data_IF_274419625553
#
_entry.id   IF_274419625553
#
_cell.length_a   1.000
_cell.length_b   1.000
_cell.length_c   1.000
_cell.angle_alpha   90.00
_cell.angle_beta   90.00
_cell.angle_gamma   90.00
#
_symmetry.space_group_name_H-M   'P 1'
#
loop_
_entity.id
_entity.type
_entity.pdbx_description
1 polymer ?
#
# COMPACT_ATOMS: atom_id res chain seq x y z
N UNK A 1 96.73 -7.61 19.64
CA UNK A 1 95.56 -7.29 19.59
C UNK A 1 95.15 -7.01 20.51
N UNK A 2 94.45 -5.68 20.32
CA UNK A 2 93.79 -4.62 21.69
C UNK A 2 92.89 -4.41 22.10
N UNK A 3 92.54 -5.53 23.25
CA UNK A 3 90.65 -5.20 23.43
C UNK A 3 89.67 -4.39 23.38
N UNK A 4 90.22 -2.92 23.25
CA UNK A 4 89.62 -2.26 23.37
C UNK A 4 89.20 -2.21 21.41
N UNK A 5 89.67 -2.66 21.11
CA UNK A 5 89.25 -2.90 19.47
C UNK A 5 87.98 -3.39 19.28
N UNK A 6 87.93 -4.98 20.22
CA UNK A 6 86.97 -5.83 19.83
C UNK A 6 85.49 -5.08 21.05
N UNK A 7 85.93 -4.42 21.97
CA UNK A 7 84.82 -4.13 22.55
C UNK A 7 84.03 -2.58 22.17
N UNK A 8 84.65 -1.68 20.75
CA UNK A 8 84.14 -0.70 20.16
C UNK A 8 83.20 -1.61 19.02
N UNK A 9 83.81 -2.95 18.52
CA UNK A 9 83.16 -3.35 17.72
C UNK A 9 81.58 -4.19 18.52
N UNK A 10 81.89 -4.62 19.70
CA UNK A 10 80.38 -5.35 20.09
C UNK A 10 79.79 -4.08 20.39
N UNK A 11 80.21 -3.08 20.69
CA UNK A 11 79.13 -1.58 21.26
C UNK A 11 78.50 -1.64 19.76
N UNK A 12 79.26 -1.69 18.40
CA UNK A 12 78.67 -0.72 17.61
C UNK A 12 77.58 -1.91 16.67
N UNK A 13 77.77 -3.06 17.28
CA UNK A 13 76.73 -4.07 16.47
C UNK A 13 75.42 -4.07 17.27
N UNK A 14 75.69 -3.80 18.40
CA UNK A 14 74.49 -3.78 19.99
C UNK A 14 73.65 -2.04 19.39
N UNK A 15 74.23 -1.53 19.01
CA UNK A 15 73.69 -0.06 18.39
C UNK A 15 73.20 -0.08 17.24
N UNK A 16 73.60 -0.92 16.92
CA UNK A 16 72.69 -0.87 15.44
C UNK A 16 71.58 -2.23 15.36
N UNK A 17 71.87 -2.97 16.33
CA UNK A 17 70.70 -3.97 16.57
C UNK A 17 69.73 -3.46 17.61
N UNK A 18 70.15 -2.17 17.89
CA UNK A 18 69.15 -1.48 18.86
C UNK A 18 68.19 -0.34 17.83
N UNK A 19 69.17 0.03 16.76
CA UNK A 19 68.31 1.02 16.02
C UNK A 19 67.47 -0.14 14.81
N UNK A 20 67.85 -1.34 15.11
CA UNK A 20 66.99 -1.80 14.00
C UNK A 20 65.33 -2.44 15.02
N UNK A 21 65.29 -2.83 16.36
CA UNK A 21 64.59 -3.10 16.99
C UNK A 21 63.87 -1.58 17.16
N UNK A 22 64.49 -0.60 17.19
CA UNK A 22 63.60 0.56 17.26
C UNK A 22 62.40 0.87 16.06
N UNK A 23 63.26 0.78 15.17
CA UNK A 23 62.73 0.78 13.52
C UNK A 23 61.42 -0.19 13.09
N UNK A 24 61.66 -0.89 13.83
CA UNK A 24 60.54 -2.09 14.10
C UNK A 24 59.17 -2.04 14.45
N UNK A 25 59.63 -1.69 15.81
CA UNK A 25 58.80 -1.30 17.26
C UNK A 25 57.99 0.33 16.05
N UNK A 26 58.28 1.20 15.74
CA UNK A 26 58.04 2.34 15.18
C UNK A 26 57.40 1.59 13.96
N UNK A 27 57.83 1.17 13.54
CA UNK A 27 57.11 0.32 12.06
C UNK A 27 55.50 -0.30 12.50
N UNK A 28 55.35 -1.03 13.31
CA UNK A 28 54.65 -1.51 13.81
C UNK A 28 53.74 -0.56 14.71
N UNK A 29 53.93 0.13 15.43
CA UNK A 29 53.04 1.55 15.96
C UNK A 29 52.54 2.18 15.26
N UNK A 30 53.16 2.62 13.89
CA UNK A 30 52.10 3.18 12.69
C UNK A 30 51.44 2.53 11.98
N UNK A 31 51.59 1.02 12.02
CA UNK A 31 50.89 0.22 11.24
C UNK A 31 49.25 0.06 11.66
N UNK A 32 49.22 0.16 13.02
CA UNK A 32 48.56 0.23 13.87
C UNK A 32 47.29 1.33 14.26
N UNK A 33 47.90 2.71 13.37
CA UNK A 33 46.75 4.15 13.54
C UNK A 33 46.41 4.21 12.12
N UNK A 34 46.94 3.03 10.98
CA UNK A 34 46.07 3.43 9.63
C UNK A 34 45.03 2.50 9.25
N UNK A 35 45.07 1.57 10.36
CA UNK A 35 43.56 1.04 10.59
C UNK A 35 42.65 1.62 10.96
N UNK A 36 42.90 2.05 12.17
CA UNK A 36 41.44 2.97 13.01
C UNK A 36 40.77 3.97 11.87
N UNK A 37 41.58 4.33 10.82
CA UNK A 37 40.87 5.35 10.07
C UNK A 37 39.82 4.25 8.83
N UNK A 38 40.62 3.34 8.29
CA UNK A 38 40.25 2.49 7.61
C UNK A 38 38.37 2.14 7.69
N UNK A 39 38.75 1.39 9.74
CA UNK A 39 37.33 0.80 9.67
C UNK A 39 35.91 2.28 10.24
N UNK A 40 36.50 3.48 10.50
CA UNK A 40 35.56 4.12 10.86
C UNK A 40 35.00 4.56 9.39
N UNK A 41 35.92 4.89 8.19
CA UNK A 41 35.57 4.88 6.64
C UNK A 41 34.60 3.74 6.86
N UNK A 42 34.25 2.96 6.73
CA UNK A 42 33.84 1.56 6.39
C UNK A 42 32.56 1.31 7.22
N UNK A 43 32.67 1.61 8.36
CA UNK A 43 31.17 1.98 9.42
C UNK A 43 30.34 3.10 9.22
N UNK A 44 31.26 4.49 8.39
CA UNK A 44 30.50 5.48 8.36
C UNK A 44 29.35 5.08 6.86
N UNK A 45 30.16 4.57 6.16
CA UNK A 45 29.59 4.16 4.46
C UNK A 45 28.03 3.14 4.66
N UNK A 46 28.49 2.31 5.87
CA UNK A 46 27.12 1.08 6.16
C UNK A 46 26.46 2.33 7.61
N UNK A 47 26.89 2.86 7.94
CA UNK A 47 25.79 3.58 8.67
C UNK A 47 24.61 4.46 7.52
N UNK A 48 25.53 5.23 6.42
CA UNK A 48 24.64 5.88 5.67
C UNK A 48 23.98 4.52 4.50
N UNK A 49 24.42 3.80 4.17
CA UNK A 49 23.45 2.82 3.76
C UNK A 49 22.03 2.40 4.38
N UNK A 50 22.35 2.23 5.64
CA UNK A 50 21.42 1.62 6.81
C UNK A 50 20.57 2.45 6.74
N UNK A 51 21.06 4.06 7.02
CA UNK A 51 19.86 5.14 7.06
C UNK A 51 19.28 5.53 6.14
N UNK A 52 19.93 5.64 4.77
CA UNK A 52 18.83 5.43 3.65
C UNK A 52 17.43 4.35 3.33
N UNK A 53 17.99 2.96 3.82
CA UNK A 53 17.24 1.70 4.24
C UNK A 53 16.07 1.78 5.02
N UNK A 54 16.59 3.06 6.33
CA UNK A 54 15.67 3.44 7.36
C UNK A 54 14.45 4.56 6.35
N UNK A 55 15.44 5.39 5.89
CA UNK A 55 14.59 6.68 5.56
C UNK A 55 13.38 5.97 4.59
N UNK A 56 13.65 4.97 3.76
CA UNK A 56 13.02 4.57 2.87
C UNK A 56 12.13 3.91 3.60
N UNK A 57 12.21 2.94 4.26
CA UNK A 57 11.08 2.03 5.52
C UNK A 57 10.47 3.20 5.79
N UNK A 58 10.45 4.04 6.52
CA UNK A 58 9.84 5.19 7.08
C UNK A 58 9.25 5.51 5.89
N UNK A 59 9.41 6.02 4.78
CA UNK A 59 8.33 6.63 4.02
C UNK A 59 7.68 5.72 3.39
N UNK A 60 7.88 4.55 3.23
CA UNK A 60 6.88 3.82 2.66
C UNK A 60 5.47 3.52 3.51
N UNK A 61 6.10 3.50 4.96
CA UNK A 61 4.93 3.16 5.99
C UNK A 61 4.30 4.08 6.47
N UNK A 62 4.95 5.41 6.01
CA UNK A 62 3.89 7.05 6.41
C UNK A 62 3.43 6.94 4.77
N UNK A 63 3.67 6.57 3.31
CA UNK A 63 2.90 6.25 2.37
C UNK A 63 2.24 5.62 2.81
N UNK A 64 2.25 4.49 2.81
CA UNK A 64 1.25 3.51 3.39
C UNK A 64 0.01 3.66 4.59
N UNK A 65 0.74 4.15 5.30
CA UNK A 65 -0.53 5.15 6.52
C UNK A 65 -1.67 6.03 5.67
N UNK A 66 -1.26 7.02 5.03
CA UNK A 66 -1.61 8.02 4.25
C UNK A 66 -2.82 7.21 3.12
N UNK A 67 -2.31 6.34 2.17
CA UNK A 67 -3.18 5.70 1.43
C UNK A 67 -4.25 4.74 1.76
N UNK A 68 -3.73 4.10 3.19
CA UNK A 68 -4.85 3.79 4.24
C UNK A 68 -5.86 4.67 4.78
N UNK A 69 -5.84 5.87 4.98
CA UNK A 69 -6.20 6.85 5.29
C UNK A 69 -7.20 7.62 4.19
N UNK A 70 -6.77 7.12 3.06
CA UNK A 70 -7.91 7.54 2.13
C UNK A 70 -8.74 6.58 1.47
N UNK A 71 -8.06 5.51 1.33
CA UNK A 71 -8.94 4.40 1.34
C UNK A 71 -10.48 4.38 2.30
N UNK A 72 -10.03 4.67 3.64
CA UNK A 72 -11.02 4.45 4.32
C UNK A 72 -12.19 5.69 4.12
N UNK A 73 -11.91 7.34 3.70
CA UNK A 73 -11.88 8.22 3.37
C UNK A 73 -13.53 7.45 2.51
N UNK A 74 -12.86 7.58 1.87
CA UNK A 74 -13.62 6.95 -0.27
C UNK A 74 -14.94 5.79 0.40
N UNK A 75 -13.71 5.17 1.46
CA UNK A 75 -15.03 3.61 1.56
C UNK A 75 -16.13 4.84 2.18
N UNK A 76 -16.27 5.35 3.13
CA UNK A 76 -16.96 6.28 4.41
C UNK A 76 -17.88 7.06 3.15
N UNK A 77 -17.62 7.88 2.01
CA UNK A 77 -18.35 8.11 0.86
C UNK A 77 -19.08 6.94 0.46
N UNK A 78 -18.55 6.27 0.11
CA UNK A 78 -19.50 4.70 -0.72
C UNK A 78 -20.47 4.67 0.21
N UNK A 79 -19.86 4.58 1.52
CA UNK A 79 -21.74 3.72 2.73
C UNK A 79 -22.16 5.32 2.68
N UNK A 80 -21.70 6.36 2.62
CA UNK A 80 -22.94 7.10 2.60
C UNK A 80 -23.76 7.07 1.43
N UNK A 81 -23.10 7.24 0.11
CA UNK A 81 -23.72 7.00 -1.49
C UNK A 81 -24.78 5.85 -1.08
N UNK A 82 -24.49 4.74 -0.75
CA UNK A 82 -25.06 3.46 -0.72
C UNK A 82 -26.27 3.86 0.33
N UNK A 83 -25.69 4.52 1.11
CA UNK A 83 -27.07 4.58 2.47
C UNK A 83 -28.30 5.39 1.61
N UNK A 84 -27.94 6.53 0.61
CA UNK A 84 -29.04 7.36 0.32
C UNK A 84 -29.29 6.66 -0.82
N UNK A 85 -28.91 5.71 -1.68
CA UNK A 85 -29.69 4.87 -2.40
C UNK A 85 -30.62 3.85 -1.84
N UNK A 86 -30.15 3.05 -0.63
CA UNK A 86 -31.08 2.51 0.26
C UNK A 86 -32.42 3.42 0.43
N UNK A 87 -32.02 4.59 1.07
CA UNK A 87 -33.79 5.32 1.23
C UNK A 87 -34.44 5.76 0.02
N UNK A 88 -33.56 5.98 -0.55
CA UNK A 88 -34.99 6.15 -2.08
C UNK A 88 -35.38 4.68 -2.46
N UNK A 89 -34.58 3.44 -2.36
CA UNK A 89 -35.63 2.57 -2.84
C UNK A 89 -36.63 2.46 -1.84
N UNK A 90 -36.45 2.23 -0.35
CA UNK A 90 -37.48 2.11 0.56
C UNK A 90 -38.60 2.95 0.32
N UNK A 91 -38.46 4.81 0.01
CA UNK A 91 -39.27 5.41 -0.42
C UNK A 91 -40.19 5.09 -1.47
N UNK A 92 -39.17 4.61 -2.57
CA UNK A 92 -40.22 4.11 -3.47
C UNK A 92 -40.73 2.81 -3.51
N UNK A 93 -40.49 2.14 -2.64
CA UNK A 93 -41.33 0.98 -2.53
C UNK A 93 -42.70 1.24 -1.43
N UNK A 94 -42.54 2.21 -0.80
CA UNK A 94 -43.26 3.00 0.22
C UNK A 94 -44.52 3.38 -0.69
N UNK A 95 -43.99 3.97 -1.55
CA UNK A 95 -45.00 4.69 -2.74
C UNK A 95 -45.99 3.17 -3.66
N UNK A 96 -45.19 2.26 -3.54
CA UNK A 96 -45.87 1.46 -4.48
C UNK A 96 -46.28 0.63 -3.29
N UNK A 97 -46.46 0.04 -2.24
CA UNK A 97 -47.48 -0.48 -1.36
C UNK A 97 -48.78 0.70 -1.29
N UNK A 98 -48.21 1.60 -1.32
CA UNK A 98 -49.44 3.18 -1.08
C UNK A 98 -50.84 2.64 -2.52
N UNK A 99 -49.93 2.59 -3.81
CA UNK A 99 -50.40 2.82 -4.53
C UNK A 99 -50.79 1.45 -4.74
N UNK A 100 -50.87 0.44 -4.58
CA UNK A 100 -51.46 -1.12 -4.70
C UNK A 100 -52.18 -1.15 -3.67
N UNK A 101 -52.12 -0.41 -2.48
CA UNK A 101 -53.55 -0.57 -1.70
C UNK A 101 -54.66 0.68 -1.84
N UNK A 102 -54.45 1.80 -1.96
CA UNK A 102 -55.28 2.92 -3.34
C UNK A 102 -55.85 1.86 -4.08
N UNK A 103 -55.46 0.86 -4.92
CA UNK A 103 -55.79 0.01 -6.00
C UNK A 103 -56.81 -0.72 -5.89
N UNK A 104 -56.61 -1.96 -5.17
CA UNK A 104 -57.19 -2.34 -3.98
C UNK A 104 -58.47 -1.96 -3.73
N UNK A 105 -58.55 -0.62 -3.10
CA UNK A 105 -60.10 -0.16 -2.61
C UNK A 105 -60.25 0.48 -3.32
N UNK A 106 -60.18 1.13 -4.97
CA UNK A 106 -61.07 1.20 -5.85
C UNK A 106 -61.63 0.14 -6.33
N UNK A 107 -60.77 -1.18 -6.58
CA UNK A 107 -61.48 -2.08 -6.99
C UNK A 107 -62.22 -2.94 -5.95
N UNK A 108 -62.75 -2.34 -4.89
CA UNK A 108 -63.75 -2.81 -3.48
C UNK A 108 -64.64 -2.06 -3.83
N UNK A 109 -64.64 -1.01 -4.24
CA UNK A 109 -65.45 -0.05 -4.31
C UNK A 109 -66.56 0.22 -5.65
N UNK A 110 -65.71 0.00 -6.90
CA UNK A 110 -66.05 -0.15 -8.11
C UNK A 110 -67.12 -0.98 -8.20
N UNK A 111 -68.97 -0.93 -8.46
CA UNK A 111 -69.38 -1.66 -8.75
C UNK A 111 -69.56 -2.51 -10.21
N UNK A 112 -68.45 -2.03 -11.24
CA UNK A 112 -68.04 -2.70 -12.26
C UNK A 112 -67.24 -3.85 -12.39
N UNK A 113 -66.37 -4.01 -11.34
CA UNK A 113 -65.56 -5.11 -11.01
C UNK A 113 -66.17 -5.99 -10.25
N UNK A 114 -67.24 -5.94 -9.52
CA UNK A 114 -67.98 -6.68 -9.48
C UNK A 114 -68.77 -7.19 -10.61
N UNK A 115 -69.06 -6.84 -11.91
CA UNK A 115 -69.97 -7.47 -12.95
C UNK A 115 -68.78 -8.02 -13.62
N UNK A 116 -67.21 -7.80 -13.64
CA UNK A 116 -66.52 -8.87 -14.53
C UNK A 116 -66.44 -9.82 -13.73
N UNK A 117 -66.63 -9.95 -12.47
CA UNK A 117 -65.63 -11.12 -11.86
C UNK A 117 -66.96 -12.27 -11.75
N UNK A 118 -68.41 -11.67 -12.23
CA UNK A 118 -69.23 -12.66 -12.12
C UNK A 118 -70.10 -12.99 -13.89
N UNK A 119 -68.90 -12.47 -15.01
CA UNK A 119 -69.28 -12.51 -16.30
C UNK A 119 -68.34 -13.34 -16.98
N UNK A 120 -67.01 -13.41 -16.62
CA UNK A 120 -66.55 -14.17 -17.33
C UNK A 120 -64.88 -14.34 -17.02
N UNK A 121 -64.10 -15.33 -16.99
CA UNK A 121 -62.70 -15.39 -16.95
C UNK A 121 -62.72 -16.22 -18.77
N UNK A 122 -63.01 -15.44 -19.58
CA UNK A 122 -63.04 -15.59 -21.14
C UNK A 122 -61.81 -14.12 -21.91
N UNK A 123 -60.57 -14.98 -21.69
CA UNK A 123 -59.67 -14.77 -22.81
C UNK A 123 -58.89 -13.37 -22.82
N UNK A 124 -58.17 -13.24 -22.69
CA UNK A 124 -56.68 -11.99 -23.03
C UNK A 124 -56.14 -12.17 -24.59
N UNK A 125 -57.14 -11.83 -25.28
CA UNK A 125 -56.54 -11.96 -26.41
C UNK A 125 -54.89 -10.72 -26.33
N UNK A 126 -53.86 -11.71 -26.35
CA UNK A 126 -52.58 -11.42 -26.46
C UNK A 126 -52.28 -11.62 -28.04
N UNK A 127 -52.53 -10.08 -28.42
CA UNK A 127 -51.30 -10.22 -29.70
C UNK A 127 -50.48 -9.78 -29.40
N UNK A 128 -49.21 -11.18 -29.26
CA UNK A 128 -47.93 -10.75 -29.52
C UNK A 128 -47.46 -10.10 -30.56
N UNK A 129 -47.32 -8.48 -30.29
CA UNK A 129 -46.60 -7.96 -31.51
C UNK A 129 -44.96 -8.35 -31.07
N UNK A 130 -44.65 -9.77 -32.47
CA UNK A 130 -43.39 -9.69 -32.21
C UNK A 130 -42.67 -8.82 -33.59
N UNK A 131 -42.40 -7.51 -32.61
CA UNK A 131 -41.40 -6.86 -33.30
C UNK A 131 -39.62 -7.53 -33.05
N UNK A 132 -39.09 -7.77 -33.96
CA UNK A 132 -37.78 -7.76 -33.65
C UNK A 132 -37.34 -7.11 -33.42
N UNK A 133 -35.77 -6.53 -32.48
CA UNK A 133 -34.79 -5.30 -32.04
C UNK A 133 -33.92 -5.59 -33.37
N UNK A 134 -34.19 -4.03 -34.16
CA UNK A 134 -33.53 -3.88 -35.26
C UNK A 134 -32.16 -3.34 -34.84
N UNK A 135 -31.37 -3.92 -35.36
CA UNK A 135 -30.02 -4.19 -34.82
C UNK A 135 -29.48 -2.63 -35.82
N UNK A 136 -29.66 -1.72 -34.95
CA UNK A 136 -28.41 -0.75 -35.62
C UNK A 136 -27.04 -1.09 -35.67
N UNK A 137 -26.81 -1.16 -36.76
CA UNK A 137 -25.36 -1.71 -36.82
C UNK A 137 -24.66 -0.13 -36.84
N UNK A 138 -24.49 0.87 -36.28
CA UNK A 138 -23.71 2.07 -36.20
C UNK A 138 -22.59 1.96 -36.98
N UNK A 139 -21.95 2.12 -38.46
CA UNK A 139 -21.18 2.62 -38.94
C UNK A 139 -19.43 3.32 -38.14
N UNK A 140 -19.00 2.30 -38.52
CA UNK A 140 -17.39 2.83 -38.37
C UNK A 140 -16.74 4.07 -39.20
#
# INVERSE_FOLDING_TARGET
MSDNGTLWIIIAVVVVAAIVVGLALVARRKRRRVEAQKMRTELEAEREKVAKRQALADETDARARAAAAEAEAKAAEARRLADRASAHQQTAAEHRDELDERSRHIDRIDPDVKRSRDRGDDEPDRQVIDEPPRRIDNVR
#
